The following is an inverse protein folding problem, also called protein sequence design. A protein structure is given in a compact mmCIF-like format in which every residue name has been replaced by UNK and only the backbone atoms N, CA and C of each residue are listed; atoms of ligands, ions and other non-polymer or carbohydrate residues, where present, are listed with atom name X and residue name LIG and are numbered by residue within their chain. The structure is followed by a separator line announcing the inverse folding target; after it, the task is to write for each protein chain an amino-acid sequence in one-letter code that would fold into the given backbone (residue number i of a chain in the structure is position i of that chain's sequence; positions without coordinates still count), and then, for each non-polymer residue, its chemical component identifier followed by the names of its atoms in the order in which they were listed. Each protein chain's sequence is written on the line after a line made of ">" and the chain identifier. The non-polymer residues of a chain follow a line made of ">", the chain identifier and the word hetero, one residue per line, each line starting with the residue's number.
data_IF_858504808863
#
_entry.id   IF_858504808863
#
_cell.length_a   1.000
_cell.length_b   1.000
_cell.length_c   1.000
_cell.angle_alpha   90.00
_cell.angle_beta   90.00
_cell.angle_gamma   90.00
#
_symmetry.space_group_name_H-M   'P 1'
#
loop_
_entity.id
_entity.type
_entity.pdbx_description
1 polymer ?
#
# COMPACT_ATOMS: atom_id res chain seq x y z
N UNK A 1 58.88 3.82 2.74
CA UNK A 1 59.03 2.66 2.22
C UNK A 1 58.26 1.63 3.34
N UNK A 2 59.09 1.35 4.38
CA UNK A 2 58.12 -0.05 4.86
C UNK A 2 57.41 0.52 5.47
N UNK A 3 57.35 1.96 6.42
CA UNK A 3 56.01 2.62 7.27
C UNK A 3 55.19 2.64 6.01
N UNK A 4 55.07 3.13 4.58
CA UNK A 4 54.20 3.58 3.57
C UNK A 4 53.86 2.02 3.19
N UNK A 5 53.82 1.04 2.70
CA UNK A 5 53.20 -0.04 2.96
C UNK A 5 52.79 -0.75 3.74
N UNK A 6 53.31 -0.35 5.12
CA UNK A 6 52.26 -0.92 6.39
C UNK A 6 51.01 0.06 6.35
N UNK A 7 50.68 1.18 6.00
CA UNK A 7 50.17 1.70 5.91
C UNK A 7 48.92 1.54 4.59
N UNK A 8 49.37 1.46 3.42
CA UNK A 8 48.54 0.81 2.33
C UNK A 8 48.02 -0.37 2.69
N UNK A 9 48.66 -1.40 3.73
CA UNK A 9 48.09 -2.59 4.10
C UNK A 9 47.21 -2.40 5.23
N UNK A 10 47.55 -1.67 6.46
CA UNK A 10 46.40 -1.18 6.97
C UNK A 10 44.87 -0.80 6.83
N UNK A 11 45.65 0.59 5.75
CA UNK A 11 44.25 0.76 4.62
C UNK A 11 43.33 -0.07 3.96
N UNK A 12 44.04 -1.24 3.35
CA UNK A 12 43.38 -2.31 2.64
C UNK A 12 42.80 -3.20 3.93
N UNK A 13 43.44 -3.77 4.57
CA UNK A 13 42.83 -4.40 5.69
C UNK A 13 41.56 -3.87 6.55
N UNK A 14 41.52 -2.64 6.76
CA UNK A 14 40.01 -1.94 7.09
C UNK A 14 39.39 -1.57 6.13
N UNK A 15 39.62 -1.41 4.89
CA UNK A 15 38.80 -1.39 3.80
C UNK A 15 38.21 -2.97 3.53
N UNK A 16 38.95 -3.67 3.67
CA UNK A 16 38.02 -5.03 3.39
C UNK A 16 37.00 -5.37 4.84
N UNK A 17 37.70 -5.23 5.87
CA UNK A 17 36.67 -4.94 6.91
C UNK A 17 35.25 -3.78 7.34
N UNK A 18 35.46 -3.41 6.28
CA UNK A 18 34.44 -2.24 6.58
C UNK A 18 33.20 -2.82 5.17
N UNK A 19 34.05 -3.87 4.09
CA UNK A 19 32.91 -4.49 3.44
C UNK A 19 32.60 -5.17 3.77
N UNK A 20 33.09 -6.21 4.45
CA UNK A 20 32.83 -7.80 4.99
C UNK A 20 31.32 -7.16 6.26
N UNK A 21 31.22 -6.29 7.09
CA UNK A 21 30.74 -5.73 7.83
C UNK A 21 29.52 -5.28 7.38
N UNK A 22 29.33 -4.45 5.93
CA UNK A 22 28.71 -3.38 5.27
C UNK A 22 27.62 -4.87 4.63
N UNK A 23 28.51 -6.12 3.96
CA UNK A 23 27.73 -7.02 3.17
C UNK A 23 27.01 -8.07 4.17
N UNK A 24 27.57 -7.95 5.65
CA UNK A 24 26.72 -9.09 6.51
C UNK A 24 25.51 -8.13 7.24
N UNK A 25 25.89 -7.05 7.31
CA UNK A 25 24.57 -5.98 7.57
C UNK A 25 23.25 -5.93 6.55
N UNK A 26 23.75 -6.04 5.10
CA UNK A 26 22.81 -5.95 4.58
C UNK A 26 22.00 -7.40 4.04
N UNK A 27 23.06 -8.66 4.80
CA UNK A 27 22.32 -9.72 4.46
C UNK A 27 21.13 -9.98 5.38
N UNK A 28 21.64 -9.04 6.81
CA UNK A 28 20.47 -9.57 8.04
C UNK A 28 19.39 -8.58 8.01
N UNK A 29 19.82 -7.26 6.86
CA UNK A 29 18.59 -6.56 6.51
C UNK A 29 17.48 -7.87 5.86
N UNK A 30 18.22 -8.15 5.11
CA UNK A 30 17.28 -9.00 4.12
C UNK A 30 16.42 -10.36 4.44
N UNK A 31 17.27 -11.08 5.55
CA UNK A 31 16.58 -11.85 5.95
C UNK A 31 15.59 -11.56 7.01
N UNK A 32 15.70 -10.44 7.94
CA UNK A 32 14.69 -9.59 8.91
C UNK A 32 13.50 -9.09 7.63
N UNK A 33 13.67 -8.40 6.94
CA UNK A 33 12.90 -8.17 5.91
C UNK A 33 12.22 -9.74 5.28
N UNK A 34 12.71 -10.80 4.79
CA UNK A 34 11.73 -11.87 4.42
C UNK A 34 10.97 -12.85 5.65
N UNK A 35 11.57 -12.47 7.18
CA UNK A 35 11.02 -13.20 8.04
C UNK A 35 9.66 -12.18 8.73
N UNK A 36 9.61 -10.96 8.42
CA UNK A 36 8.28 -9.90 8.95
C UNK A 36 7.51 -9.86 7.55
N UNK A 37 7.65 -10.59 6.44
CA UNK A 37 6.92 -10.62 5.26
C UNK A 37 6.09 -12.01 5.62
N UNK A 38 7.36 -13.58 6.16
CA UNK A 38 6.54 -14.34 6.58
C UNK A 38 5.45 -14.60 7.57
N UNK A 39 5.74 -13.47 8.63
CA UNK A 39 5.48 -13.22 10.09
C UNK A 39 3.79 -12.79 9.67
N UNK A 40 4.06 -11.56 8.41
CA UNK A 40 2.88 -10.78 8.30
C UNK A 40 1.58 -11.28 7.53
N UNK A 41 2.17 -11.98 6.74
CA UNK A 41 1.24 -13.09 5.05
C UNK A 41 1.38 -14.56 5.81
N UNK A 42 2.02 -14.94 6.84
CA UNK A 42 1.80 -16.23 7.15
C UNK A 42 1.59 -17.40 5.44
N UNK A 43 0.81 -18.16 5.82
CA UNK A 43 0.42 -19.12 4.75
C UNK A 43 -0.49 -18.14 3.46
N UNK A 44 -0.95 -17.11 3.73
CA UNK A 44 -1.25 -16.44 2.48
C UNK A 44 0.12 -15.83 1.52
N UNK A 45 1.19 -15.60 2.09
CA UNK A 45 2.05 -15.19 1.31
C UNK A 45 2.58 -15.61 -0.07
N UNK A 46 1.73 -16.97 -0.11
CA UNK A 46 1.72 -17.72 -1.65
C UNK A 46 0.80 -17.54 -2.54
N UNK A 47 -0.28 -16.46 -1.88
CA UNK A 47 -1.71 -16.17 -2.73
C UNK A 47 -1.29 -14.37 -2.88
N UNK A 48 0.12 -13.85 -2.69
CA UNK A 48 -0.08 -12.14 -2.55
C UNK A 48 0.49 -12.28 -3.96
N UNK A 49 -0.26 -11.33 -4.92
CA UNK A 49 0.14 -10.78 -5.90
C UNK A 49 1.67 -10.39 -6.61
N UNK A 50 2.37 -11.26 -7.43
CA UNK A 50 3.60 -11.28 -7.32
C UNK A 50 4.26 -9.94 -7.38
N UNK A 51 3.62 -9.29 -7.61
CA UNK A 51 3.58 -7.43 -8.23
C UNK A 51 3.87 -6.69 -6.86
N UNK A 52 2.75 -7.29 -6.12
CA UNK A 52 2.40 -6.14 -4.79
C UNK A 52 3.59 -6.88 -3.74
N UNK A 53 3.58 -8.30 -3.73
CA UNK A 53 4.53 -8.55 -2.92
C UNK A 53 6.34 -8.06 -3.26
N UNK A 54 6.17 -8.19 -4.19
CA UNK A 54 8.13 -7.32 -4.53
C UNK A 54 7.75 -5.85 -4.25
N UNK A 55 6.80 -4.92 -4.31
CA UNK A 55 6.86 -3.71 -3.96
C UNK A 55 7.02 -3.76 -2.09
N UNK A 56 6.40 -4.40 -1.70
CA UNK A 56 6.29 -4.43 -0.03
C UNK A 56 7.63 -5.58 0.57
N UNK A 57 7.99 -6.14 0.00
CA UNK A 57 9.48 -6.13 -0.18
C UNK A 57 10.61 -5.22 -0.14
N UNK A 58 10.60 -4.35 -1.19
CA UNK A 58 11.51 -3.87 -1.35
C UNK A 58 10.97 -2.73 -0.47
N UNK A 59 10.09 -1.94 0.18
CA UNK A 59 9.56 -1.35 1.12
C UNK A 59 9.82 -1.47 2.37
N UNK A 60 10.19 -2.73 2.45
CA UNK A 60 10.41 -3.68 4.03
C UNK A 60 11.83 -3.74 3.89
N UNK A 61 12.34 -4.01 3.35
CA UNK A 61 13.95 -4.02 3.03
C UNK A 61 14.93 -2.65 2.92
N UNK A 62 13.89 -1.68 2.77
CA UNK A 62 14.67 -0.42 2.70
C UNK A 62 14.65 0.05 3.84
N UNK A 63 13.30 0.21 4.74
CA UNK A 63 13.00 -0.18 6.04
C UNK A 63 14.08 -1.06 7.08
N UNK A 64 14.40 -1.79 6.83
CA UNK A 64 15.37 -2.42 7.88
C UNK A 64 16.48 -2.61 7.59
N UNK A 65 17.22 -1.88 6.39
CA UNK A 65 18.31 -1.12 5.98
C UNK A 65 18.24 0.26 6.69
N UNK A 66 17.21 1.14 6.73
CA UNK A 66 17.41 2.14 7.31
C UNK A 66 17.32 2.13 8.98
N UNK A 67 16.83 1.15 9.42
CA UNK A 67 17.53 1.40 11.30
C UNK A 67 18.54 1.07 11.32
N UNK A 68 20.02 0.96 10.53
CA UNK A 68 21.16 1.37 10.71
C UNK A 68 21.88 2.40 9.41
N UNK A 69 20.96 3.30 9.03
CA UNK A 69 21.45 4.54 7.84
C UNK A 69 20.65 5.49 8.04
N UNK A 70 21.41 6.99 7.63
CA UNK A 70 20.56 7.98 8.19
C UNK A 70 19.43 7.97 6.62
N UNK A 71 18.86 7.37 6.22
CA UNK A 71 17.86 7.55 5.40
C UNK A 71 16.39 7.80 5.25
N UNK A 72 16.00 8.79 5.27
CA UNK A 72 15.11 9.74 5.76
C UNK A 72 13.70 9.50 5.75
N UNK A 73 12.44 8.79 7.11
CA UNK A 73 11.48 7.90 7.29
C UNK A 73 10.63 8.30 5.91
N UNK A 74 10.33 9.74 5.78
CA UNK A 74 9.39 10.23 4.36
C UNK A 74 9.67 9.22 3.39
N UNK A 75 11.16 8.51 3.04
CA UNK A 75 10.94 8.40 1.64
C UNK A 75 10.44 6.55 1.88
N UNK A 76 10.58 6.76 2.53
CA UNK A 76 10.28 4.73 3.00
C UNK A 76 8.96 4.60 3.43
N UNK A 77 8.62 5.94 3.75
CA UNK A 77 6.78 5.75 3.65
C UNK A 77 6.06 6.29 2.53
N UNK A 78 6.73 6.75 1.46
CA UNK A 78 6.39 6.67 0.30
C UNK A 78 6.50 5.31 -0.65
N UNK A 79 7.23 4.32 -0.18
CA UNK A 79 7.47 3.20 -1.04
C UNK A 79 6.27 2.20 0.18
N UNK A 80 6.04 2.15 1.06
CA UNK A 80 5.13 1.60 2.21
C UNK A 80 3.78 2.34 1.02
N UNK A 81 3.43 3.45 0.95
CA UNK A 81 2.37 3.66 0.18
C UNK A 81 1.98 3.51 -0.81
N UNK A 82 3.42 3.31 -1.86
CA UNK A 82 3.18 2.70 -2.99
C UNK A 82 2.46 1.50 -3.14
N UNK A 83 2.94 0.68 -2.20
CA UNK A 83 2.67 -0.33 -2.12
C UNK A 83 1.20 -0.68 -1.90
N UNK A 84 0.41 -0.11 -0.64
CA UNK A 84 -0.40 0.31 -0.17
C UNK A 84 -1.54 0.42 -1.39
N UNK A 85 -0.84 1.38 -2.23
CA UNK A 85 -2.04 1.71 -3.56
C UNK A 85 -1.67 0.87 -4.36
N UNK A 86 -0.99 0.26 -4.59
CA UNK A 86 -0.46 -1.07 -5.77
C UNK A 86 -1.89 -2.22 -5.25
N UNK A 87 -1.88 -2.30 -3.26
CA UNK A 87 -2.60 -3.60 -3.32
C UNK A 87 -4.13 -3.43 -3.29
N UNK A 88 -4.58 -1.91 -3.05
CA UNK A 88 -5.90 -1.59 -3.41
C UNK A 88 -6.43 -1.80 -4.87
N UNK A 89 -5.33 -1.60 -5.61
CA UNK A 89 -5.67 -1.39 -7.37
C UNK A 89 -5.79 -3.18 -7.39
N UNK A 90 -4.75 -4.27 -6.74
CA UNK A 90 -4.68 -5.26 -7.65
C UNK A 90 -5.39 -6.22 -7.10
N UNK A 91 -5.77 -5.84 -5.65
CA UNK A 91 -6.95 -6.92 -4.78
C UNK A 91 -8.25 -6.28 -4.80
N UNK A 92 -8.25 -5.17 -5.23
CA UNK A 92 -9.95 -4.42 -4.96
C UNK A 92 -10.43 -3.67 -6.33
N UNK A 93 -9.54 -3.13 -6.79
CA UNK A 93 -10.28 -2.03 -7.73
C UNK A 93 -10.63 -2.85 -9.02
N UNK A 94 -9.43 -3.84 -9.47
CA UNK A 94 -9.32 -4.60 -10.44
C UNK A 94 -10.01 -5.43 -10.65
N UNK A 95 -10.39 -5.90 -9.25
CA UNK A 95 -10.82 -7.13 -9.77
C UNK A 95 -12.61 -6.90 -9.79
N UNK A 96 -12.63 -5.99 -9.03
CA UNK A 96 -14.00 -5.56 -9.06
C UNK A 96 -14.43 -4.37 -10.33
N UNK A 97 -13.83 -4.20 -11.03
CA UNK A 97 -13.70 -3.97 -12.84
C UNK A 97 -13.90 -4.72 -13.94
N UNK A 98 -13.17 -5.83 -13.30
CA UNK A 98 -13.46 -7.62 -13.59
C UNK A 98 -14.90 -7.95 -13.65
N UNK A 99 -15.40 -7.63 -12.85
CA UNK A 99 -16.46 -8.13 -12.10
C UNK A 99 -17.80 -7.52 -12.62
N UNK A 100 -17.39 -6.71 -13.39
CA UNK A 100 -18.74 -5.33 -14.25
C UNK A 100 -18.94 -6.23 -15.21
N UNK A 101 -20.21 -6.78 -15.61
CA UNK A 101 -20.60 -6.66 -17.09
C UNK A 101 -20.97 -5.86 -17.90
N UNK A 102 -21.71 -5.45 -18.91
CA UNK A 102 -21.55 -4.05 -19.59
C UNK A 102 -23.11 -4.03 -18.66
N UNK A 103 -24.38 -4.76 -18.59
CA UNK A 103 -25.22 -4.06 -18.01
C UNK A 103 -25.24 -3.42 -15.94
N UNK A 104 -23.97 -4.63 -15.87
CA UNK A 104 -24.10 -3.66 -14.22
C UNK A 104 -22.86 -2.95 -14.18
N UNK A 105 -22.07 -2.57 -15.16
CA UNK A 105 -21.26 -1.06 -15.12
C UNK A 105 -22.46 0.40 -15.72
N UNK A 106 -23.27 -0.12 -16.79
CA UNK A 106 -24.52 0.43 -16.76
C UNK A 106 -25.19 1.11 -15.64
N UNK A 107 -25.56 0.34 -14.84
CA UNK A 107 -25.88 0.27 -13.76
C UNK A 107 -25.65 0.97 -12.87
N UNK A 108 -24.48 0.71 -12.48
CA UNK A 108 -23.21 1.31 -11.40
C UNK A 108 -23.79 2.69 -11.92
N UNK A 109 -23.16 2.87 -13.14
CA UNK A 109 -23.17 4.43 -13.87
C UNK A 109 -24.05 5.26 -13.46
N UNK A 110 -25.27 4.60 -13.99
CA UNK A 110 -26.93 5.30 -13.33
C UNK A 110 -27.08 5.83 -12.23
N UNK A 111 -27.26 4.29 -11.12
CA UNK A 111 -27.24 4.91 -9.85
C UNK A 111 -26.54 5.99 -9.20
N UNK A 112 -25.55 5.93 -9.82
CA UNK A 112 -24.54 7.43 -9.61
C UNK A 112 -24.16 8.43 -10.05
N UNK A 113 -25.53 8.76 -11.28
CA UNK A 113 -25.39 9.55 -11.37
C UNK A 113 -26.07 11.13 -10.92
N UNK A 114 -25.50 12.00 -11.17
CA UNK A 114 -26.19 13.37 -10.30
C UNK A 114 -26.25 14.07 -10.63
N UNK A 115 -25.87 14.20 -12.24
CA UNK A 115 -26.25 15.64 -13.13
C UNK A 115 -25.88 15.14 -14.42
N UNK A 116 -26.94 15.45 -15.45
CA UNK A 116 -26.70 15.64 -17.09
C UNK A 116 -26.26 17.28 -17.20
N UNK A 117 -25.34 17.79 -17.36
CA UNK A 117 -25.29 19.28 -17.93
C UNK A 117 -24.70 18.42 -19.62
N UNK A 118 -24.86 19.14 -20.11
CA UNK A 118 -24.24 19.80 -21.96
C UNK A 118 -23.68 18.77 -22.43
N UNK A 119 -24.21 16.95 -22.17
CA UNK A 119 -23.74 16.41 -22.51
C UNK A 119 -23.07 15.45 -21.57
N UNK A 120 -22.15 16.06 -20.95
CA UNK A 120 -21.74 15.40 -19.55
C UNK A 120 -22.48 14.45 -18.18
N UNK A 121 -21.92 13.56 -17.79
CA UNK A 121 -22.78 13.23 -16.61
C UNK A 121 -21.69 13.72 -15.54
N UNK A 122 -21.93 14.33 -14.20
CA UNK A 122 -21.43 14.00 -13.17
C UNK A 122 -21.76 13.06 -12.68
N UNK A 123 -21.10 12.25 -11.57
CA UNK A 123 -21.09 11.28 -10.92
C UNK A 123 -20.92 11.89 -9.70
N UNK A 124 -21.87 11.02 -8.28
CA UNK A 124 -21.72 11.25 -6.99
C UNK A 124 -20.33 11.01 -6.53
N UNK A 125 -19.28 9.97 -7.00
CA UNK A 125 -18.18 9.45 -6.47
C UNK A 125 -16.73 9.39 -7.57
N UNK A 126 -15.95 10.08 -7.37
CA UNK A 126 -15.06 9.89 -8.64
C UNK A 126 -14.46 8.07 -8.76
N UNK A 127 -14.87 7.72 -7.72
CA UNK A 127 -14.46 6.12 -7.61
C UNK A 127 -15.42 5.65 -9.10
N UNK A 128 -16.42 5.70 -8.85
CA UNK A 128 -17.65 5.18 -9.98
C UNK A 128 -17.40 5.85 -11.58
N UNK A 129 -16.48 7.03 -11.76
CA UNK A 129 -15.99 7.69 -12.75
C UNK A 129 -15.09 6.98 -13.48
N UNK A 130 -14.23 6.10 -12.99
CA UNK A 130 -13.38 5.15 -13.10
C UNK A 130 -13.42 4.20 -13.76
N UNK A 131 -14.87 4.17 -13.83
CA UNK A 131 -15.31 2.51 -14.39
C UNK A 131 -16.44 2.95 -15.72
N UNK A 132 -16.07 4.31 -15.90
CA UNK A 132 -17.30 5.04 -17.15
C UNK A 132 -16.45 4.51 -18.17
N UNK A 133 -16.00 3.63 -19.25
CA UNK A 133 -15.77 3.09 -20.75
C UNK A 133 -15.58 4.44 -21.39
N UNK A 134 -16.68 5.23 -21.47
CA UNK A 134 -16.68 6.88 -22.36
C UNK A 134 -15.88 7.95 -21.81
N UNK A 135 -15.11 7.98 -20.49
CA UNK A 135 -14.27 8.67 -19.87
C UNK A 135 -12.69 7.89 -20.11
N UNK A 136 -11.95 8.85 -20.44
CA UNK A 136 -10.63 8.01 -20.55
C UNK A 136 -10.27 8.15 -18.91
N UNK A 137 -10.97 7.46 -18.00
CA UNK A 137 -10.84 7.65 -16.68
C UNK A 137 -9.31 6.98 -15.96
N UNK A 138 -8.61 7.92 -15.30
CA UNK A 138 -7.72 7.51 -14.38
C UNK A 138 -8.18 6.38 -13.78
N UNK A 139 -6.94 4.84 -12.95
CA UNK A 139 -7.37 4.53 -11.95
C UNK A 139 -8.02 5.47 -10.95
N UNK A 140 -8.68 4.97 -9.87
CA UNK A 140 -9.29 5.65 -8.30
C UNK A 140 -7.99 5.86 -7.94
N UNK A 141 -7.83 7.22 -7.01
CA UNK A 141 -6.72 7.06 -5.51
C UNK A 141 -7.09 6.66 -4.67
N UNK A 142 -6.45 6.61 -3.73
CA UNK A 142 -6.18 6.01 -2.44
C UNK A 142 -7.64 6.66 -1.48
N UNK A 143 -7.46 8.00 -2.08
CA UNK A 143 -8.72 8.76 -1.41
C UNK A 143 -9.97 8.59 -1.73
N UNK A 144 -10.22 8.00 -3.35
CA UNK A 144 -11.60 7.34 -3.89
C UNK A 144 -11.84 6.47 -3.14
N UNK A 145 -10.89 5.13 -3.41
CA UNK A 145 -11.34 3.90 -3.04
C UNK A 145 -11.57 4.08 -1.17
N UNK A 146 -10.87 4.64 -0.63
CA UNK A 146 -11.00 4.87 1.12
C UNK A 146 -12.54 5.46 1.36
N UNK A 147 -12.85 6.76 0.06
CA UNK A 147 -14.43 7.03 0.58
C UNK A 147 -15.41 5.88 0.44
N UNK A 148 -15.00 5.23 -1.04
CA UNK A 148 -16.08 4.38 -1.81
C UNK A 148 -15.92 3.23 -0.66
N UNK A 149 -15.41 2.59 0.46
CA UNK A 149 -15.57 1.75 0.98
C UNK A 149 -16.31 2.65 2.19
N UNK A 150 -15.56 3.19 2.82
CA UNK A 150 -16.61 4.03 3.82
C UNK A 150 -18.29 4.38 4.01
N UNK A 151 -18.61 4.70 2.27
CA UNK A 151 -19.65 4.67 2.01
C UNK A 151 -20.51 3.34 1.51
N UNK A 152 -19.97 2.42 1.62
CA UNK A 152 -20.41 1.52 0.88
C UNK A 152 -21.95 0.86 0.45
N UNK A 153 -22.49 1.33 2.08
CA UNK A 153 -23.78 1.41 2.58
C UNK A 153 -24.63 2.64 1.50
N UNK A 154 -24.20 3.31 0.73
CA UNK A 154 -25.27 4.25 0.13
C UNK A 154 -25.65 3.62 -0.94
N UNK A 155 -27.29 3.67 -1.76
CA UNK A 155 -27.36 2.99 -2.30
C UNK A 155 -26.64 2.69 -3.71
N UNK A 156 -26.41 3.91 -4.22
CA UNK A 156 -25.47 4.04 -5.46
C UNK A 156 -23.87 3.23 -5.66
N UNK A 157 -23.40 2.63 -4.75
CA UNK A 157 -22.38 2.06 -4.19
C UNK A 157 -23.07 0.33 -3.79
N UNK A 158 -24.54 -0.37 -4.34
CA UNK A 158 -24.90 -1.25 -4.06
C UNK A 158 -23.86 -2.49 -4.47
N UNK A 159 -23.20 -2.07 -6.12
CA UNK A 159 -23.42 -2.91 -6.61
C UNK A 159 -21.38 -3.30 -5.71
N UNK A 160 -20.85 -2.07 -5.15
CA UNK A 160 -19.43 -2.71 -4.87
C UNK A 160 -19.73 -3.38 -3.14
N UNK A 161 -20.87 -2.86 -2.67
CA UNK A 161 -21.03 -3.27 -1.71
C UNK A 161 -21.22 -5.27 -1.46
N UNK A 162 -21.91 -5.51 -2.68
CA UNK A 162 -22.39 -6.91 -3.01
C UNK A 162 -20.78 -7.60 -3.38
N UNK A 163 -20.04 -6.66 -4.21
CA UNK A 163 -18.78 -7.52 -4.75
C UNK A 163 -18.06 -7.63 -3.34
N UNK A 164 -17.98 -6.38 -2.67
CA UNK A 164 -17.13 -7.00 -1.03
C UNK A 164 -17.88 -8.10 -0.42
N UNK A 165 -18.99 -8.34 -0.22
CA UNK A 165 -19.45 -9.37 0.71
C UNK A 165 -19.59 -10.86 -0.22
N UNK A 166 -19.22 -10.71 -1.40
CA UNK A 166 -19.23 -12.46 -2.09
C UNK A 166 -17.78 -12.08 -2.17
N UNK A 167 -16.99 -11.56 -2.47
CA UNK A 167 -15.43 -11.66 -3.18
C UNK A 167 -14.28 -11.48 -1.22
N UNK A 168 -15.07 -11.07 -0.22
CA UNK A 168 -13.98 -10.82 0.64
C UNK A 168 -14.63 -11.35 1.90
N UNK A 169 -14.30 -12.35 2.92
CA UNK A 169 -14.45 -12.50 4.22
C UNK A 169 -13.66 -11.70 5.26
N UNK A 170 -14.41 -10.44 5.09
CA UNK A 170 -13.76 -9.41 5.76
C UNK A 170 -16.07 -8.65 6.54
N UNK A 171 -15.73 -8.96 7.70
CA UNK A 171 -16.59 -8.02 8.42
C UNK A 171 -16.89 -6.29 8.04
N UNK A 172 -18.07 -5.30 7.97
CA UNK A 172 -18.03 -3.85 7.87
C UNK A 172 -17.00 -3.63 8.87
N UNK A 173 -16.20 -4.08 10.46
CA UNK A 173 -15.44 -3.22 10.79
C UNK A 173 -14.70 -3.81 10.54
N UNK A 174 -14.06 -4.06 9.82
CA UNK A 174 -12.56 -4.28 8.91
C UNK A 174 -12.85 -3.19 7.52
N UNK A 175 -13.63 -3.66 6.81
CA UNK A 175 -13.64 -2.82 6.06
C UNK A 175 -13.70 -1.41 6.60
N UNK A 176 -13.96 -0.16 7.45
CA UNK A 176 -13.99 0.37 8.12
C UNK A 176 -12.87 1.65 8.31
N UNK A 177 -12.15 0.16 9.18
CA UNK A 177 -10.72 0.34 9.48
C UNK A 177 -9.69 0.16 8.23
N UNK A 178 -10.09 -0.41 7.37
CA UNK A 178 -9.48 -0.15 6.06
C UNK A 178 -9.27 1.10 5.62
N UNK A 179 -10.76 1.40 5.23
CA UNK A 179 -10.64 3.06 4.97
C UNK A 179 -10.09 3.89 5.55
N UNK A 180 -10.83 3.62 6.89
CA UNK A 180 -9.84 5.02 8.19
C UNK A 180 -8.17 5.09 7.55
N UNK A 181 -7.62 3.71 7.98
CA UNK A 181 -6.26 3.71 7.48
C UNK A 181 -5.72 4.03 5.97
N UNK A 182 -6.24 4.00 5.03
CA UNK A 182 -6.42 4.88 3.93
C UNK A 182 -6.61 6.26 3.91
N UNK A 183 -7.27 6.86 4.63
CA UNK A 183 -7.37 8.23 4.79
C UNK A 183 -6.67 8.75 5.35
N UNK A 184 -6.50 8.06 6.31
CA UNK A 184 -4.92 8.51 7.73
C UNK A 184 -4.20 8.95 6.64
N UNK A 185 -3.26 7.58 6.11
CA UNK A 185 -2.39 7.63 5.02
C UNK A 185 -2.12 8.53 3.92
N UNK A 186 -3.48 9.08 3.02
CA UNK A 186 -3.24 9.97 2.14
C UNK A 186 -3.05 11.14 2.93
N UNK A 187 -3.55 11.61 3.92
CA UNK A 187 -3.49 12.82 5.00
C UNK A 187 -2.34 13.03 5.59
N UNK A 188 -1.84 12.03 6.35
CA UNK A 188 -0.68 12.10 6.74
C UNK A 188 0.34 12.03 6.21
N UNK A 189 0.72 11.44 5.10
CA UNK A 189 1.84 11.20 3.98
C UNK A 189 2.10 11.76 2.45
N UNK A 190 0.69 11.64 2.13
CA UNK A 190 0.46 11.30 0.65
C UNK A 190 0.79 13.10 0.50
N UNK A 191 -0.91 13.68 0.76
CA UNK A 191 -0.82 15.32 0.65
C UNK A 191 -0.09 15.85 0.88
N UNK A 192 1.04 16.12 2.13
CA UNK A 192 1.98 17.01 2.48
C UNK A 192 3.16 16.61 1.23
N UNK A 193 3.69 15.32 1.24
CA UNK A 193 4.61 15.33 0.03
C UNK A 193 4.26 16.04 -0.97
N UNK A 194 2.82 15.74 -2.02
CA UNK A 194 2.34 16.31 -2.95
C UNK A 194 2.59 17.42 -2.79
N UNK A 195 2.39 18.48 -1.91
CA UNK A 195 1.86 20.03 -1.66
C UNK A 195 3.72 20.37 -1.20
N UNK A 196 4.67 19.32 -1.63
CA UNK A 196 5.93 20.17 -1.35
C UNK A 196 6.20 20.50 0.21
N UNK A 197 5.57 20.14 1.35
CA UNK A 197 5.43 20.10 2.90
C UNK A 197 6.76 19.54 2.76
N UNK A 198 7.60 20.01 4.23
CA UNK A 198 7.95 19.18 4.64
C UNK A 198 7.80 18.13 5.11
N UNK A 199 8.11 16.85 5.27
CA UNK A 199 7.72 15.77 6.03
C UNK A 199 8.36 15.44 7.01
N UNK A 200 8.07 16.48 8.12
CA UNK A 200 8.66 15.88 9.20
C UNK A 200 7.61 14.50 9.67
N UNK A 201 8.14 13.20 9.21
CA UNK A 201 7.44 12.16 9.64
C UNK A 201 8.65 11.86 10.71
N UNK A 202 7.95 11.59 11.73
CA UNK A 202 8.90 11.27 12.90
C UNK A 202 8.90 9.13 12.44
N UNK A 203 10.49 8.73 13.13
CA UNK A 203 10.22 7.34 13.05
C UNK A 203 9.32 6.91 13.58
N UNK A 204 8.58 6.87 14.84
CA UNK A 204 7.72 5.86 15.04
C UNK A 204 6.76 6.11 14.56
N UNK A 205 5.68 7.20 13.84
CA UNK A 205 4.80 7.25 12.63
C UNK A 205 5.05 6.41 11.91
N UNK A 206 5.89 6.55 11.15
CA UNK A 206 6.39 5.54 9.99
C UNK A 206 6.50 3.91 10.14
N UNK A 207 6.89 3.40 11.68
CA UNK A 207 6.63 2.40 12.21
C UNK A 207 5.84 2.06 12.53
N UNK A 208 4.75 3.08 13.12
CA UNK A 208 3.00 2.16 13.75
C UNK A 208 2.40 2.31 12.05
N UNK A 209 2.67 3.24 10.91
CA UNK A 209 2.16 2.69 9.63
C UNK A 209 3.18 1.45 9.48
N UNK A 210 4.22 0.80 8.90
CA UNK A 210 4.38 -0.20 8.31
C UNK A 210 3.79 -1.36 9.20
N UNK A 211 3.40 -1.05 10.95
CA UNK A 211 3.11 -2.02 11.73
C UNK A 211 1.36 -2.61 11.09
N UNK A 212 0.66 -1.33 10.85
CA UNK A 212 -0.83 -0.90 10.76
C UNK A 212 -0.83 -1.75 9.17
N UNK A 213 -0.36 -1.54 8.15
CA UNK A 213 -0.07 -1.73 6.57
C UNK A 213 0.37 -3.54 6.61
N UNK A 214 1.22 -4.19 7.47
CA UNK A 214 2.04 -5.43 7.10
C UNK A 214 1.69 -6.42 8.98
N UNK A 215 1.01 -6.31 9.76
CA UNK A 215 1.65 -7.03 10.68
C UNK A 215 0.32 -6.71 11.62
N UNK A 216 0.11 -5.81 12.69
CA UNK A 216 -1.60 -5.31 13.23
C UNK A 216 -2.45 -3.77 12.76
N UNK A 217 -3.39 -4.04 11.89
CA UNK A 217 -4.15 -2.62 11.99
C UNK A 217 -4.87 -2.94 13.71
N UNK A 218 -4.52 -1.63 14.54
CA UNK A 218 -5.13 -1.34 15.40
C UNK A 218 -5.81 -2.25 16.50
N UNK A 219 -4.63 -3.51 16.66
CA UNK A 219 -5.16 -4.57 17.56
C UNK A 219 -6.27 -5.45 16.75
N UNK A 220 -6.15 -5.51 15.65
CA UNK A 220 -7.11 -6.85 14.59
C UNK A 220 -6.36 -8.01 14.39
N UNK A 221 -5.00 -7.95 14.79
CA UNK A 221 -4.12 -9.36 14.71
C UNK A 221 -3.72 -9.46 13.51
N UNK A 222 -3.91 -8.12 12.22
CA UNK A 222 -3.11 -8.85 11.40
C UNK A 222 -3.30 -7.32 10.41
N UNK A 223 -2.26 -7.22 9.75
CA UNK A 223 -2.23 -5.96 8.82
C UNK A 223 -2.64 -6.16 7.49
N UNK A 224 -3.14 -4.43 7.11
CA UNK A 224 -4.43 -4.38 6.01
C UNK A 224 -3.73 -5.03 5.09
N UNK A 225 -2.22 -5.18 4.17
CA UNK A 225 -2.08 -6.21 3.00
C UNK A 225 -2.14 -7.49 3.34
N UNK A 226 -2.16 -8.17 4.60
CA UNK A 226 -2.56 -9.43 4.69
C UNK A 226 -3.87 -10.10 4.69
N UNK A 227 -4.39 -9.00 5.87
CA UNK A 227 -6.18 -8.76 5.53
C UNK A 227 -6.74 -9.57 4.27
N UNK A 228 -6.38 -8.14 3.22
CA UNK A 228 -6.54 -8.41 2.02
C UNK A 228 -6.40 -9.33 1.24
N UNK A 229 -5.22 -9.71 1.48
CA UNK A 229 -4.51 -11.16 0.54
C UNK A 229 -5.39 -12.35 1.50
N UNK A 230 -6.04 -12.47 2.67
CA UNK A 230 -5.88 -13.40 3.22
C UNK A 230 -7.63 -13.88 3.01
N UNK A 231 -8.71 -12.51 3.15
CA UNK A 231 -9.58 -12.69 3.08
C UNK A 231 -10.37 -12.86 2.16
N UNK A 232 -9.53 -12.60 0.65
CA UNK A 232 -10.04 -12.93 -1.00
C UNK A 232 -10.57 -14.39 -1.11
N UNK A 233 -12.01 -15.10 -1.55
CA UNK A 233 -12.11 -15.94 -1.64
C UNK A 233 -11.76 -16.77 -3.10
#
# INVERSE_FOLDING_TARGET
>A
AEAERAREQADGDRQQALREELEAREAEAADRAEETLREAFGEALGRCPPSLLEAVRVAELTYQKALYTELHPAAIAVLFSGALERGLYLLLVRPFDQSLTAETRQALLRASARELRAGHVEYFDRFVEAFDPARRARAPSLGEVARALSRRHEPHLALLKAFLNDGFALDDGWLDAIASFVERMKEQLRDPVAHGRALELPQQDLADFRKALLLDLWGRGRGVLPALVTARR
#
